data_IF_387365505431
#
_entry.id   IF_387365505431
#
_cell.length_a   1.000
_cell.length_b   1.000
_cell.length_c   1.000
_cell.angle_alpha   90.00
_cell.angle_beta   90.00
_cell.angle_gamma   90.00
#
_symmetry.space_group_name_H-M   'P 1'
#
loop_
_entity.id
_entity.type
_entity.pdbx_description
1 polymer ?
#
# COMPACT_ATOMS: atom_id res chain seq x y z
N UNK A 1 11.36 -14.64 -17.23
CA UNK A 1 11.87 -13.24 -16.19
C UNK A 1 10.98 -12.21 -16.16
N UNK A 2 10.16 -12.03 -15.23
CA UNK A 2 9.35 -11.32 -15.27
C UNK A 2 9.56 -10.76 -13.88
N UNK A 3 10.19 -9.42 -13.84
CA UNK A 3 10.53 -8.14 -12.68
C UNK A 3 9.21 -7.63 -12.62
N UNK A 4 8.28 -8.45 -11.67
CA UNK A 4 7.14 -7.63 -11.26
C UNK A 4 7.43 -6.58 -11.05
N UNK A 5 8.02 -5.43 -11.24
CA UNK A 5 8.22 -4.33 -10.85
C UNK A 5 6.50 -3.86 -9.80
N UNK A 6 6.90 -4.39 -8.26
CA UNK A 6 5.64 -3.67 -7.29
C UNK A 6 5.87 -2.14 -7.09
N UNK A 7 5.04 -1.20 -8.28
CA UNK A 7 4.46 -0.38 -8.37
C UNK A 7 3.25 -0.13 -7.81
N UNK A 8 3.84 0.55 -6.41
CA UNK A 8 2.37 1.13 -5.40
C UNK A 8 1.35 1.49 -6.46
N UNK A 9 -0.13 1.23 -6.61
CA UNK A 9 -0.78 1.25 -7.34
C UNK A 9 -1.33 2.93 -7.23
N UNK A 10 -1.69 3.77 -8.20
CA UNK A 10 -1.98 5.27 -8.02
C UNK A 10 -3.21 5.16 -6.79
N UNK A 11 -3.54 6.17 -6.44
CA UNK A 11 -4.30 6.43 -5.31
C UNK A 11 -4.04 5.57 -3.86
N UNK A 12 -2.82 4.61 -3.83
CA UNK A 12 -2.71 4.06 -2.54
C UNK A 12 -1.83 4.88 -1.61
N UNK A 13 -2.82 4.93 -0.52
CA UNK A 13 -2.80 5.42 0.74
C UNK A 13 -1.08 5.36 1.36
N UNK A 14 -0.71 5.90 0.92
CA UNK A 14 1.05 5.71 1.65
C UNK A 14 1.02 6.55 3.32
N UNK A 15 0.54 7.33 3.77
CA UNK A 15 0.28 7.55 5.44
C UNK A 15 -0.65 8.53 5.46
N UNK A 16 -1.20 8.84 6.88
CA UNK A 16 -2.34 9.20 7.44
C UNK A 16 -1.89 9.82 8.54
N UNK A 17 -2.91 11.30 8.75
CA UNK A 17 -2.83 11.68 9.96
C UNK A 17 -4.06 12.39 10.26
N UNK A 18 -4.57 12.61 11.32
CA UNK A 18 -6.22 12.99 11.60
C UNK A 18 -6.03 14.10 12.91
N UNK A 19 -6.79 14.52 12.07
CA UNK A 19 -7.46 16.30 13.46
C UNK A 19 -8.97 15.90 14.57
N UNK A 20 -8.14 16.27 15.18
CA UNK A 20 -9.85 16.09 15.89
C UNK A 20 -10.70 17.57 15.78
N UNK A 21 -11.65 17.84 16.47
CA UNK A 21 -12.98 18.79 15.98
C UNK A 21 -12.43 19.71 16.98
N UNK A 22 -11.67 19.29 18.60
CA UNK A 22 -11.06 19.29 19.75
C UNK A 22 -10.27 20.19 19.53
N UNK A 23 -9.02 19.74 18.33
CA UNK A 23 -7.85 20.26 18.41
C UNK A 23 -8.51 21.96 17.05
N UNK A 24 -9.03 21.90 15.94
CA UNK A 24 -9.41 22.45 15.29
C UNK A 24 -10.20 23.52 15.64
N UNK A 25 -11.31 23.48 16.31
CA UNK A 25 -12.42 24.35 17.02
C UNK A 25 -12.42 24.61 18.18
N UNK A 26 -11.75 24.25 19.54
CA UNK A 26 -12.26 23.86 20.66
C UNK A 26 -13.73 23.02 21.09
N UNK A 27 -14.24 22.88 20.16
CA UNK A 27 -15.34 21.76 20.56
C UNK A 27 -15.10 20.20 19.99
N UNK A 28 -16.72 19.87 20.23
CA UNK A 28 -16.74 18.42 19.68
C UNK A 28 -17.43 18.13 18.80
N UNK A 29 -17.61 19.24 18.33
CA UNK A 29 -18.48 19.13 16.63
C UNK A 29 -17.97 20.41 16.02
N UNK A 30 -17.29 20.88 14.68
CA UNK A 30 -16.95 22.13 13.89
C UNK A 30 -17.91 22.59 12.74
N UNK A 31 -17.64 23.25 12.63
CA UNK A 31 -18.57 23.42 11.35
C UNK A 31 -17.07 24.45 10.03
N UNK A 32 -16.74 23.82 9.16
CA UNK A 32 -15.59 23.93 8.04
C UNK A 32 -16.52 25.24 7.41
N UNK A 33 -16.26 26.60 6.87
CA UNK A 33 -16.55 27.33 6.16
C UNK A 33 -15.66 27.68 4.83
N UNK A 34 -14.70 27.19 5.12
CA UNK A 34 -13.49 27.89 4.04
C UNK A 34 -12.45 26.71 3.90
N UNK A 35 -12.64 26.31 2.79
CA UNK A 35 -11.61 25.11 2.58
C UNK A 35 -10.46 25.53 1.24
N UNK A 36 -9.34 25.72 1.15
CA UNK A 36 -8.17 26.28 0.15
C UNK A 36 -7.34 25.40 0.06
N UNK A 37 -7.22 24.37 -0.68
CA UNK A 37 -5.71 23.50 -1.31
C UNK A 37 -4.80 23.92 -2.02
N UNK A 38 -3.66 23.99 -1.88
CA UNK A 38 -2.79 24.27 -2.51
C UNK A 38 -2.07 23.55 -2.95
N UNK A 39 -1.22 24.28 -4.51
CA UNK A 39 -0.64 23.35 -5.33
C UNK A 39 0.84 24.16 -5.53
N UNK A 40 2.08 23.86 -5.08
CA UNK A 40 2.92 24.55 -5.69
C UNK A 40 3.88 24.35 -6.37
N UNK A 41 3.16 23.38 -7.46
CA UNK A 41 4.13 23.03 -8.72
C UNK A 41 3.16 22.86 -9.65
N UNK A 42 3.88 23.44 -10.99
CA UNK A 42 3.07 23.72 -12.39
C UNK A 42 2.19 22.51 -12.73
N UNK A 43 0.91 22.60 -12.81
CA UNK A 43 0.99 21.96 -13.71
C UNK A 43 0.36 22.27 -15.30
N UNK A 44 1.34 22.68 -15.76
CA UNK A 44 1.46 23.25 -17.76
C UNK A 44 2.21 24.77 -17.64
N UNK A 45 2.76 24.80 -18.57
CA UNK A 45 3.42 25.86 -18.78
C UNK A 45 3.00 27.08 -18.63
N UNK A 46 2.85 28.00 -18.01
CA UNK A 46 2.27 29.74 -18.18
C UNK A 46 1.34 29.76 -16.35
N UNK A 47 1.46 28.86 -15.58
CA UNK A 47 1.47 29.09 -13.98
C UNK A 47 2.35 29.43 -13.03
N UNK A 48 2.01 30.45 -12.62
CA UNK A 48 3.30 30.94 -11.18
C UNK A 48 3.00 30.07 -10.08
N UNK A 49 3.93 29.30 -9.48
CA UNK A 49 3.43 28.82 -8.27
C UNK A 49 2.71 29.42 -7.32
N UNK A 50 1.78 28.95 -6.39
CA UNK A 50 1.09 29.06 -5.56
C UNK A 50 -0.38 28.88 -5.90
N UNK A 51 -1.22 28.65 -6.92
CA UNK A 51 -2.44 28.82 -7.15
C UNK A 51 -3.27 27.99 -6.39
N UNK A 52 -4.37 28.78 -5.82
CA UNK A 52 -5.44 27.44 -5.10
C UNK A 52 -6.28 26.70 -5.92
N UNK A 53 -6.03 25.34 -5.75
CA UNK A 53 -6.25 24.16 -6.79
C UNK A 53 -7.88 23.91 -6.05
N UNK A 54 -8.97 23.55 -6.95
CA UNK A 54 -10.48 23.05 -6.49
C UNK A 54 -9.76 21.54 -5.78
N UNK A 55 -9.06 21.17 -5.86
CA UNK A 55 -8.87 19.53 -5.17
C UNK A 55 -9.65 18.72 -6.18
N UNK A 56 -9.85 17.92 -5.19
CA UNK A 56 -9.80 17.28 -3.79
C UNK A 56 -8.41 16.72 -3.52
N UNK A 57 -7.03 16.48 -4.21
CA UNK A 57 -6.15 16.39 -4.02
C UNK A 57 -4.45 17.53 -4.71
N UNK A 58 -4.05 17.74 -3.72
CA UNK A 58 -2.97 18.69 -4.38
C UNK A 58 -1.71 17.64 -4.56
N UNK A 59 -0.96 18.50 -5.59
CA UNK A 59 0.10 18.39 -6.04
C UNK A 59 1.35 18.30 -5.02
N UNK A 60 2.24 17.39 -4.31
CA UNK A 60 2.98 17.92 -3.15
C UNK A 60 4.63 18.54 -3.69
N UNK A 61 5.32 18.46 -3.44
CA UNK A 61 7.24 18.85 -3.68
C UNK A 61 7.55 17.37 -3.92
N UNK A 62 7.49 16.38 -3.27
CA UNK A 62 7.70 15.07 -3.51
C UNK A 62 7.11 14.60 -5.15
N UNK A 63 7.73 14.90 -5.88
CA UNK A 63 7.19 13.89 -7.12
C UNK A 63 6.68 12.56 -7.02
N UNK A 64 5.51 12.19 -7.37
CA UNK A 64 5.02 11.17 -7.42
C UNK A 64 3.86 10.95 -5.87
N UNK A 65 4.01 12.23 -5.35
CA UNK A 65 2.97 11.97 -4.40
C UNK A 65 1.84 13.04 -4.26
N UNK A 66 0.42 12.56 -3.74
CA UNK A 66 -0.22 13.83 -3.46
C UNK A 66 -1.29 14.01 -2.37
N UNK A 67 -1.45 15.03 -2.00
CA UNK A 67 -1.97 14.86 -0.62
C UNK A 67 -3.64 15.21 -0.76
N UNK A 68 -4.57 14.67 0.51
CA UNK A 68 -6.00 15.14 -0.07
C UNK A 68 -6.50 14.90 1.57
N UNK A 69 -7.74 15.82 1.78
CA UNK A 69 -8.25 15.78 3.43
C UNK A 69 -9.35 15.13 2.97
N UNK A 70 -10.20 14.17 3.99
CA UNK A 70 -11.38 13.81 4.55
C UNK A 70 -12.04 14.58 5.09
N UNK A 71 -13.33 14.86 5.01
CA UNK A 71 -14.18 15.39 5.82
C UNK A 71 -15.31 14.59 6.22
N UNK A 72 -15.67 14.04 7.30
CA UNK A 72 -16.55 13.32 6.95
C UNK A 72 -16.67 11.66 6.33
N UNK A 73 -15.50 11.49 6.11
CA UNK A 73 -15.16 10.67 5.11
C UNK A 73 -15.24 10.71 3.68
N UNK A 74 -15.38 11.78 2.99
CA UNK A 74 -15.18 12.46 2.22
C UNK A 74 -13.81 12.87 1.15
N UNK A 75 -13.57 12.84 0.38
CA UNK A 75 -12.36 13.89 0.11
C UNK A 75 -13.11 15.55 -0.61
N UNK A 76 -12.40 16.23 0.74
CA UNK A 76 -12.88 17.82 0.77
C UNK A 76 -12.44 18.75 -0.26
N UNK A 77 -13.18 19.20 -1.26
CA UNK A 77 -12.46 20.23 -2.23
C UNK A 77 -12.63 21.52 -2.06
N UNK A 78 -12.30 22.42 -2.35
CA UNK A 78 -12.52 23.79 -1.94
C UNK A 78 -14.13 24.28 -1.83
N UNK A 79 -13.87 25.26 -0.90
CA UNK A 79 -15.49 25.73 -0.11
C UNK A 79 -15.10 27.03 0.50
N UNK A 80 -15.78 27.79 -0.38
CA UNK A 80 -15.99 29.02 -0.22
C UNK A 80 -16.82 29.70 1.01
N UNK A 81 -16.66 30.74 1.62
CA UNK A 81 -17.21 31.17 2.83
C UNK A 81 -18.89 31.71 2.24
N UNK A 82 -19.26 31.51 0.99
CA UNK A 82 -20.96 31.54 0.71
C UNK A 82 -21.89 30.43 0.54
N UNK A 83 -20.88 29.70 0.71
CA UNK A 83 -21.11 28.66 0.68
C UNK A 83 -22.03 27.73 1.85
N UNK A 84 -22.85 26.51 1.66
CA UNK A 84 -23.06 26.26 3.33
C UNK A 84 -21.98 25.41 4.06
N UNK A 85 -22.22 25.72 4.84
CA UNK A 85 -20.56 25.11 6.13
C UNK A 85 -20.76 23.54 6.24
N UNK A 86 -19.66 22.87 6.36
CA UNK A 86 -19.74 21.18 6.54
C UNK A 86 -19.86 21.08 8.24
N UNK A 87 -20.69 20.30 8.67
CA UNK A 87 -20.72 20.00 10.23
C UNK A 87 -20.13 18.90 10.16
N UNK A 88 -18.68 18.89 11.06
CA UNK A 88 -18.31 17.50 11.59
C UNK A 88 -17.65 16.90 12.56
N UNK A 89 -18.11 16.39 13.69
CA UNK A 89 -17.73 15.56 14.60
C UNK A 89 -16.54 14.73 14.95
N UNK A 90 -16.64 13.77 14.06
CA UNK A 90 -14.90 13.00 13.96
C UNK A 90 -13.91 13.70 13.23
N UNK A 91 -13.12 13.25 13.46
CA UNK A 91 -11.98 13.98 13.29
C UNK A 91 -11.43 13.84 11.47
N UNK A 92 -11.05 14.85 10.92
CA UNK A 92 -10.63 15.05 9.75
C UNK A 92 -9.25 13.77 9.11
N UNK A 93 -9.43 12.98 8.03
CA UNK A 93 -8.53 12.77 8.07
C UNK A 93 -7.69 12.76 6.97
N UNK A 94 -6.56 13.17 6.95
CA UNK A 94 -5.17 13.79 6.13
C UNK A 94 -4.48 12.60 5.41
N UNK A 95 -4.57 12.33 4.32
CA UNK A 95 -3.95 11.29 3.54
C UNK A 95 -2.76 11.54 2.72
N UNK A 96 -1.56 11.02 2.44
CA UNK A 96 -0.50 11.20 1.45
C UNK A 96 -0.93 9.52 1.02
N UNK A 97 -1.07 10.06 -0.74
CA UNK A 97 -1.52 9.68 -1.26
C UNK A 97 -0.30 8.89 -2.62
N UNK A 98 0.52 8.10 -3.29
CA UNK A 98 0.60 7.53 -4.67
C UNK A 98 -0.09 8.07 -5.78
N UNK A 99 0.73 8.87 -6.70
CA UNK A 99 0.38 9.41 -7.64
C UNK A 99 0.28 8.62 -8.86
N UNK A 100 -0.02 8.72 -10.37
CA UNK A 100 0.00 8.34 -11.36
C UNK A 100 1.48 8.14 -11.75
N UNK A 101 2.18 8.62 -11.10
CA UNK A 101 3.69 8.89 -12.11
C UNK A 101 4.16 7.30 -11.82
N UNK A 102 4.84 6.88 -12.61
CA UNK A 102 5.77 5.66 -12.12
C UNK A 102 7.00 6.38 -11.96
N UNK A 103 7.36 7.36 -11.43
CA UNK A 103 8.62 7.52 -10.66
C UNK A 103 8.11 8.24 -9.39
N UNK A 104 8.76 7.75 -8.18
CA UNK A 104 8.66 7.86 -6.99
C UNK A 104 9.90 8.64 -6.34
N UNK A 105 9.78 10.19 -7.17
CA UNK A 105 11.53 10.78 -6.26
C UNK A 105 11.72 10.72 -4.76
N UNK A 106 13.10 10.24 -4.42
CA UNK A 106 13.19 10.86 -3.28
C UNK A 106 13.36 12.54 -2.93
N UNK A 107 12.86 12.97 -1.32
CA UNK A 107 12.68 14.67 -1.85
C UNK A 107 12.26 15.07 -0.52
N UNK A 108 12.84 15.90 0.18
CA UNK A 108 12.29 16.83 1.26
C UNK A 108 11.28 17.71 0.98
N UNK A 109 10.45 18.21 1.75
CA UNK A 109 9.49 19.48 1.65
C UNK A 109 9.58 20.28 2.54
N UNK A 110 9.69 21.46 2.20
CA UNK A 110 9.99 22.90 3.03
C UNK A 110 8.86 23.56 3.39
N UNK A 111 8.00 22.35 4.34
CA UNK A 111 7.03 22.73 5.24
C UNK A 111 6.31 23.93 4.97
N UNK A 112 5.54 23.61 3.19
CA UNK A 112 4.81 24.04 2.60
C UNK A 112 3.47 23.87 2.69
N UNK A 113 2.60 24.96 2.92
CA UNK A 113 0.97 24.89 2.91
C UNK A 113 -0.15 24.34 2.39
N UNK A 114 0.04 22.81 2.62
CA UNK A 114 -1.19 22.41 1.43
C UNK A 114 -2.24 22.76 1.59
N UNK A 115 -2.90 22.88 2.41
CA UNK A 115 -4.52 23.32 3.09
C UNK A 115 -4.24 24.50 4.03
N UNK A 116 -5.46 25.44 3.56
CA UNK A 116 -5.64 26.44 4.56
C UNK A 116 -7.26 26.36 4.64
N UNK A 117 -7.79 26.21 6.11
CA UNK A 117 -9.73 26.38 5.78
C UNK A 117 -9.40 27.27 7.61
N UNK A 118 -10.86 27.23 7.24
CA UNK A 118 -11.48 27.94 8.39
C UNK A 118 -12.55 27.19 9.10
N UNK A 119 -12.74 27.30 10.39
CA UNK A 119 -13.29 26.63 10.97
C UNK A 119 -14.12 27.22 11.82
N UNK A 120 -15.23 27.16 12.48
CA UNK A 120 -16.18 27.60 13.63
C UNK A 120 -16.65 26.99 14.51
N UNK A 121 -16.91 27.14 16.17
CA UNK A 121 -17.96 26.24 16.63
C UNK A 121 -19.28 26.61 16.09
N UNK A 122 -20.20 25.39 17.17
CA UNK A 122 -21.26 24.89 16.41
C UNK A 122 -22.29 26.75 17.23
N UNK A 123 -21.40 26.64 17.97
CA UNK A 123 -22.11 27.79 19.53
C UNK A 123 -21.91 29.41 19.03
N UNK A 124 -20.68 29.92 18.01
CA UNK A 124 -20.55 30.85 17.86
C UNK A 124 -20.19 31.22 16.58
N UNK A 125 -19.36 32.59 16.17
CA UNK A 125 -19.54 33.03 14.84
C UNK A 125 -18.01 33.06 14.80
N UNK A 126 -17.34 33.11 15.43
CA UNK A 126 -15.60 33.12 15.67
C UNK A 126 -14.86 32.37 14.76
N UNK A 127 -14.43 32.88 14.21
CA UNK A 127 -13.33 31.87 12.64
C UNK A 127 -12.53 31.83 13.46
N UNK A 128 -11.76 30.66 12.83
CA UNK A 128 -10.39 29.90 13.80
C UNK A 128 -9.83 29.44 12.56
N UNK A 129 -8.28 30.12 12.22
CA UNK A 129 -7.66 29.55 10.98
C UNK A 129 -6.47 28.47 11.22
N UNK A 130 -6.68 27.42 10.28
CA UNK A 130 -6.33 26.01 10.46
C UNK A 130 -4.92 25.86 9.28
N UNK A 131 -4.23 25.81 9.19
CA UNK A 131 -2.87 25.37 8.15
C UNK A 131 -2.45 24.17 8.15
N UNK A 132 -2.81 23.40 7.46
CA UNK A 132 -1.70 21.88 7.33
C UNK A 132 -1.02 22.08 5.88
N UNK A 133 0.41 21.63 6.81
CA UNK A 133 1.73 21.65 5.92
C UNK A 133 2.13 20.35 5.62
N UNK A 134 2.81 20.80 4.80
CA UNK A 134 3.64 18.77 4.51
C UNK A 134 5.19 19.17 5.26
N UNK A 135 6.03 18.75 5.96
CA UNK A 135 7.01 19.06 6.37
C UNK A 135 7.45 17.77 6.62
N UNK A 136 7.97 16.73 5.32
CA UNK A 136 8.41 15.40 5.44
C UNK A 136 9.64 15.03 4.64
N UNK A 137 10.38 14.35 4.77
CA UNK A 137 11.47 13.73 4.11
C UNK A 137 11.27 11.77 3.56
N UNK A 138 11.09 12.00 2.29
CA UNK A 138 10.90 10.60 1.87
C UNK A 138 12.18 10.28 1.42
N UNK A 139 12.38 9.12 1.65
CA UNK A 139 13.42 8.13 1.24
C UNK A 139 13.28 6.78 0.79
N UNK A 140 12.97 6.91 -0.29
CA UNK A 140 13.13 5.83 -1.66
C UNK A 140 13.87 4.98 -1.07
N UNK A 141 13.00 3.72 -0.64
CA UNK A 141 14.20 2.65 -0.50
C UNK A 141 14.81 2.19 -2.10
N UNK A 142 15.71 1.97 -2.56
CA UNK A 142 16.56 1.37 -3.90
C UNK A 142 16.86 0.04 -3.45
N UNK A 143 16.42 -1.19 -4.54
CA UNK A 143 16.27 -2.63 -4.62
C UNK A 143 15.16 -3.29 -4.17
N UNK A 144 15.27 -4.58 -3.90
CA UNK A 144 14.55 -5.39 -3.57
C UNK A 144 15.57 -6.70 -2.69
N UNK A 145 14.75 -7.25 -1.77
CA UNK A 145 14.81 -8.82 -1.42
C UNK A 145 15.64 -9.63 -2.80
N UNK A 146 16.46 -10.06 -2.17
CA UNK A 146 16.89 -11.24 -3.34
C UNK A 146 16.55 -12.78 -2.80
N UNK A 147 15.51 -13.87 -4.33
CA UNK A 147 15.65 -15.01 -3.33
C UNK A 147 16.38 -15.80 -4.52
N UNK A 148 16.97 -16.66 -4.01
CA UNK A 148 18.24 -17.43 -4.76
C UNK A 148 17.68 -19.03 -5.36
N UNK A 149 17.27 -19.52 -6.48
CA UNK A 149 16.93 -20.32 -6.71
C UNK A 149 17.54 -21.40 -5.98
N UNK A 150 16.55 -22.39 -6.09
CA UNK A 150 16.98 -23.38 -5.40
C UNK A 150 16.55 -24.84 -5.97
N UNK A 151 16.89 -26.21 -6.31
CA UNK A 151 16.31 -27.22 -6.62
C UNK A 151 16.60 -28.37 -5.63
N UNK A 152 15.39 -28.74 -5.67
CA UNK A 152 15.02 -29.67 -4.05
C UNK A 152 14.78 -31.17 -4.68
N UNK A 153 15.82 -32.00 -4.73
CA UNK A 153 15.71 -33.54 -4.98
C UNK A 153 15.14 -34.44 -4.38
N UNK A 154 13.91 -35.00 -4.74
CA UNK A 154 13.73 -35.88 -4.45
C UNK A 154 14.05 -37.26 -4.40
N UNK A 155 14.14 -38.18 -3.42
CA UNK A 155 14.89 -39.62 -3.69
C UNK A 155 13.94 -40.06 -4.61
N UNK A 156 14.73 -40.84 -5.35
CA UNK A 156 13.79 -42.25 -6.02
C UNK A 156 13.23 -43.18 -5.53
N UNK A 157 11.60 -43.08 -5.70
CA UNK A 157 10.89 -43.88 -4.38
C UNK A 157 9.67 -45.19 -5.69
N UNK A 158 9.97 -46.10 -4.78
CA UNK A 158 9.07 -47.03 -5.40
C UNK A 158 7.70 -47.28 -5.55
N UNK A 159 7.13 -47.37 -6.31
CA UNK A 159 5.50 -47.22 -6.29
C UNK A 159 5.03 -48.18 -5.15
N UNK A 160 5.40 -49.21 -4.14
CA UNK A 160 5.35 -50.30 -3.30
C UNK A 160 4.96 -49.32 -2.03
N UNK A 161 6.19 -48.20 -2.09
CA UNK A 161 6.19 -47.35 -0.18
C UNK A 161 4.99 -46.58 -0.51
N UNK A 162 4.28 -46.43 -1.76
CA UNK A 162 3.01 -45.77 -1.46
C UNK A 162 1.74 -46.31 -1.36
N UNK A 163 1.42 -46.95 -0.23
CA UNK A 163 0.60 -48.58 0.07
C UNK A 163 -1.09 -47.83 0.05
N UNK A 164 -1.14 -46.70 -0.72
CA UNK A 164 -2.86 -46.20 -0.61
C UNK A 164 -3.06 -44.89 -0.62
N UNK A 165 -4.19 -44.18 -1.04
CA UNK A 165 -4.32 -42.72 -1.23
C UNK A 165 -4.33 -41.98 0.01
N UNK A 166 -3.03 -40.94 -0.54
CA UNK A 166 -3.04 -39.93 0.92
C UNK A 166 -1.66 -40.39 1.56
N UNK A 167 -0.89 -41.72 1.16
CA UNK A 167 0.23 -41.77 1.32
C UNK A 167 1.29 -40.78 1.25
N UNK A 168 2.43 -40.62 1.69
CA UNK A 168 3.61 -39.63 1.10
C UNK A 168 4.92 -40.41 1.14
N UNK A 169 5.93 -40.05 0.95
CA UNK A 169 7.43 -41.00 0.43
C UNK A 169 8.17 -39.73 0.67
N UNK A 170 9.61 -40.57 0.64
CA UNK A 170 10.89 -39.41 0.04
C UNK A 170 10.65 -37.99 0.30
N UNK A 171 10.41 -37.35 1.65
CA UNK A 171 10.31 -36.53 2.05
C UNK A 171 11.67 -35.55 1.92
N UNK A 172 11.54 -34.17 1.54
CA UNK A 172 12.85 -33.51 1.40
C UNK A 172 12.60 -32.13 2.22
N UNK A 173 13.25 -31.41 3.13
CA UNK A 173 13.05 -30.18 3.71
C UNK A 173 14.39 -29.77 3.30
N UNK A 174 13.36 -27.80 2.81
CA UNK A 174 13.93 -27.15 2.02
C UNK A 174 13.68 -26.14 3.24
N UNK A 175 14.99 -24.94 2.45
CA UNK A 175 14.08 -23.53 2.88
C UNK A 175 14.41 -22.54 2.25
N UNK A 176 13.51 -21.37 1.90
CA UNK A 176 13.20 -20.33 0.92
C UNK A 176 14.10 -19.05 1.97
N UNK A 177 15.34 -18.80 1.43
CA UNK A 177 16.22 -17.89 1.74
C UNK A 177 15.74 -16.88 0.88
N UNK A 178 15.56 -15.49 1.90
CA UNK A 178 15.32 -14.06 1.47
C UNK A 178 16.59 -13.36 2.36
N UNK A 179 17.49 -13.14 1.14
CA UNK A 179 18.49 -12.56 0.78
C UNK A 179 18.70 -10.72 0.54
N UNK A 180 19.42 -10.28 1.09
CA UNK A 180 19.90 -8.79 1.14
C UNK A 180 19.12 -7.42 0.58
N UNK A 181 18.08 -7.98 2.08
CA UNK A 181 17.19 -6.74 2.12
C UNK A 181 17.43 -5.40 2.05
N UNK A 182 17.51 -4.27 1.45
CA UNK A 182 17.89 -3.65 1.84
C UNK A 182 17.43 -2.85 2.91
N UNK A 183 17.77 -1.95 4.04
CA UNK A 183 17.86 -1.36 5.39
C UNK A 183 16.28 -0.67 5.28
N UNK A 184 15.51 -0.53 5.75
CA UNK A 184 14.17 0.19 6.01
C UNK A 184 13.01 -0.57 5.54
N UNK A 185 13.01 -1.55 4.75
CA UNK A 185 12.07 -2.58 4.72
C UNK A 185 11.31 -3.35 6.08
N UNK A 186 10.59 -2.66 6.71
CA UNK A 186 9.59 -3.07 7.83
C UNK A 186 8.48 -4.18 8.01
N UNK A 187 8.08 -4.38 6.66
CA UNK A 187 7.79 -6.25 6.57
C UNK A 187 7.71 -6.53 5.31
N UNK A 188 7.75 -7.66 5.42
CA UNK A 188 8.17 -8.89 4.08
C UNK A 188 6.96 -9.53 4.20
N UNK A 189 6.27 -9.92 2.72
CA UNK A 189 5.67 -10.92 2.32
C UNK A 189 5.89 -11.54 1.43
N UNK A 190 5.41 -13.29 1.11
CA UNK A 190 5.41 -13.51 0.54
C UNK A 190 4.56 -14.71 -0.46
N UNK A 191 4.71 -14.95 -1.29
CA UNK A 191 3.02 -15.44 -2.10
C UNK A 191 4.17 -16.72 -3.03
N UNK A 192 3.68 -18.21 -2.38
CA UNK A 192 4.34 -19.42 -3.36
C UNK A 192 3.49 -19.10 -4.75
N UNK A 193 3.44 -19.35 -5.78
CA UNK A 193 2.84 -19.27 -6.80
C UNK A 193 3.48 -20.63 -7.64
N UNK A 194 2.75 -22.20 -8.45
CA UNK A 194 3.12 -23.00 -8.52
C UNK A 194 3.03 -22.86 -10.35
N UNK A 195 4.12 -23.08 -10.63
CA UNK A 195 4.76 -22.76 -12.26
C UNK A 195 3.98 -24.34 -13.35
N UNK A 196 2.83 -23.46 -14.12
CA UNK A 196 2.01 -25.14 -14.54
C UNK A 196 0.41 -24.22 -14.46
N UNK A 197 -0.04 -24.89 -15.72
CA UNK A 197 -1.66 -24.15 -16.14
C UNK A 197 -3.01 -24.96 -15.33
N UNK A 198 -2.77 -26.20 -14.56
CA UNK A 198 -4.11 -26.07 -13.96
C UNK A 198 -3.68 -27.03 -13.05
N UNK A 199 -3.80 -26.11 -11.52
CA UNK A 199 -3.37 -26.38 -10.50
C UNK A 199 -4.76 -26.39 -9.85
N UNK A 200 -4.85 -27.92 -9.12
CA UNK A 200 -5.19 -28.05 -8.20
C UNK A 200 -4.74 -26.88 -6.53
N UNK A 201 -5.24 -25.79 -6.60
CA UNK A 201 -4.34 -25.18 -5.43
C UNK A 201 -4.94 -25.85 -4.04
N UNK A 202 -6.12 -26.86 -3.79
CA UNK A 202 -6.71 -26.80 -2.14
C UNK A 202 -5.58 -28.04 -2.32
N UNK A 203 -4.79 -28.24 -0.96
CA UNK A 203 -4.01 -29.00 -0.29
C UNK A 203 -2.40 -28.98 -0.85
N UNK A 204 -1.60 -27.74 -1.40
CA UNK A 204 -0.06 -27.69 -1.54
C UNK A 204 0.16 -28.81 -2.61
N UNK A 205 -0.56 -29.08 -3.43
CA UNK A 205 0.05 -29.88 -4.44
C UNK A 205 0.52 -29.55 -5.67
N UNK A 206 1.35 -29.64 -6.05
CA UNK A 206 2.15 -29.44 -7.63
C UNK A 206 1.70 -29.72 -8.72
N UNK A 207 1.44 -29.19 -9.48
CA UNK A 207 1.22 -29.99 -11.11
C UNK A 207 2.38 -30.87 -11.22
N UNK A 208 2.51 -31.89 -12.00
CA UNK A 208 3.23 -32.16 -12.65
C UNK A 208 3.91 -31.66 -13.74
N UNK A 209 5.21 -31.73 -14.01
CA UNK A 209 5.50 -31.08 -14.86
C UNK A 209 5.18 -31.93 -16.27
N UNK A 210 5.03 -30.88 -17.54
CA UNK A 210 4.82 -31.57 -18.99
C UNK A 210 5.93 -32.94 -19.35
N UNK A 211 7.07 -33.29 -18.67
CA UNK A 211 8.05 -33.96 -19.18
C UNK A 211 7.59 -35.47 -18.12
N UNK A 212 6.78 -35.63 -17.14
CA UNK A 212 6.74 -36.12 -16.05
C UNK A 212 6.09 -37.76 -17.00
N UNK A 213 6.26 -38.84 -16.49
CA UNK A 213 5.80 -40.12 -17.17
C UNK A 213 5.07 -40.24 -16.19
N UNK A 214 4.85 -40.01 -14.62
CA UNK A 214 4.58 -40.31 -13.27
C UNK A 214 3.55 -40.58 -13.47
N UNK A 215 2.34 -41.57 -13.13
CA UNK A 215 0.97 -41.72 -12.65
C UNK A 215 0.24 -41.92 -11.51
N UNK A 216 -0.30 -41.51 -11.20
CA UNK A 216 -1.17 -41.89 -9.63
C UNK A 216 -0.62 -41.36 -8.42
N UNK A 217 0.74 -40.31 -8.49
CA UNK A 217 1.25 -39.63 -7.95
C UNK A 217 1.76 -38.43 -7.95
N UNK A 218 1.83 -37.53 -6.90
CA UNK A 218 1.69 -35.99 -7.07
C UNK A 218 3.47 -35.35 -5.92
N UNK A 219 3.69 -34.11 -6.24
CA UNK A 219 4.96 -33.19 -5.43
C UNK A 219 3.44 -32.83 -4.21
N UNK A 220 3.79 -32.61 -2.84
CA UNK A 220 2.88 -32.01 -2.16
C UNK A 220 4.25 -31.18 -1.35
N UNK A 221 3.90 -29.91 -1.29
CA UNK A 221 4.47 -28.78 -0.66
C UNK A 221 3.83 -28.75 1.35
N UNK A 222 4.52 -28.85 2.42
CA UNK A 222 4.08 -28.93 3.31
C UNK A 222 5.27 -27.83 4.16
N UNK A 223 4.38 -27.09 4.87
CA UNK A 223 5.24 -25.92 6.16
C UNK A 223 6.03 -27.21 7.40
N UNK A 224 6.84 -26.66 7.91
CA UNK A 224 7.79 -27.04 8.96
C UNK A 224 6.45 -28.17 10.03
N UNK A 225 5.27 -27.57 10.31
CA UNK A 225 4.07 -28.53 11.01
C UNK A 225 3.72 -29.47 10.51
N UNK A 226 3.75 -29.84 8.81
CA UNK A 226 3.40 -30.89 8.13
C UNK A 226 1.90 -30.28 7.53
N UNK A 227 1.23 -28.93 7.55
CA UNK A 227 0.04 -28.78 7.25
C UNK A 227 0.39 -28.37 5.59
N UNK A 228 -0.48 -28.41 5.20
CA UNK A 228 0.02 -28.34 3.15
C UNK A 228 -0.11 -27.03 3.25
N UNK A 229 0.98 -26.43 2.24
CA UNK A 229 1.03 -24.78 2.05
C UNK A 229 -0.20 -24.47 1.37
N UNK A 230 -0.88 -23.07 1.79
CA UNK A 230 -1.70 -22.34 0.71
C UNK A 230 -0.71 -21.19 -0.58
N UNK A 231 -1.30 -22.18 -1.54
CA UNK A 231 -0.47 -21.19 -3.05
C UNK A 231 -1.79 -19.90 -2.89
N UNK A 232 -0.82 -19.28 -3.91
CA UNK A 232 -1.64 -17.71 -4.48
C UNK A 232 -2.11 -16.85 -2.82
N UNK A 233 -1.51 -17.43 -1.67
CA UNK A 233 -1.93 -16.57 -0.71
C UNK A 233 -0.74 -15.78 -0.40
N UNK A 234 -0.73 -14.45 0.49
CA UNK A 234 0.28 -13.57 0.54
C UNK A 234 0.18 -13.98 2.38
N UNK A 235 1.58 -14.38 2.54
CA UNK A 235 1.93 -15.04 3.81
C UNK A 235 3.32 -13.95 4.53
N UNK A 236 2.94 -13.52 5.51
CA UNK A 236 3.83 -12.85 6.65
C UNK A 236 5.06 -13.37 7.00
N UNK A 237 6.29 -13.29 6.71
CA UNK A 237 7.43 -13.64 8.06
C UNK A 237 7.37 -13.07 9.28
#
# INVERSE_FOLDING_TARGET
>A
MDAVRGLCLPNTVVARAYLTPQTLCGEGTCRLVNFRPFSYVNVASGDVPGFVSNGPTVITEIKGLRMQVLVNGEPQTRLDENQPSIKFSSPIEIQLLRDASPELGNGTTADSIQFWFFTKTTSGSNRIDNYIRLNTRLTRIEGSCSVPSQTVELQPTRARTLAGIGTTAAERSFQISINNCPKGYNRIFYRLKPMGDNVETSAGVLPLSAQSTAKGVRIRVTDSAGAPVAFDTSNRI
#
